data_IF_015349636956
#
_entry.id   IF_015349636956
#
_cell.length_a   1.000
_cell.length_b   1.000
_cell.length_c   1.000
_cell.angle_alpha   90.00
_cell.angle_beta   90.00
_cell.angle_gamma   90.00
#
_symmetry.space_group_name_H-M   'P 1'
#
loop_
_entity.id
_entity.type
_entity.pdbx_description
1 polymer ?
#
# COMPACT_ATOMS: atom_id res chain seq x y z
N UNK A 1 -18.73 -4.33 35.88
CA UNK A 1 -19.74 -5.33 35.76
C UNK A 1 -19.05 -6.38 34.32
N UNK A 2 -19.48 -7.67 34.69
CA UNK A 2 -18.35 -8.88 33.87
C UNK A 2 -19.55 -8.54 32.52
N UNK A 3 -18.89 -8.19 31.70
CA UNK A 3 -19.77 -8.10 29.85
C UNK A 3 -19.84 -9.72 29.75
N UNK A 4 -21.11 -10.07 29.77
CA UNK A 4 -21.30 -11.70 29.12
C UNK A 4 -20.95 -11.56 27.91
N UNK A 5 -20.00 -12.44 27.19
CA UNK A 5 -20.43 -12.83 25.83
C UNK A 5 -21.40 -13.46 24.74
N UNK A 6 -22.16 -12.69 23.85
CA UNK A 6 -23.11 -13.57 23.30
C UNK A 6 -22.65 -14.78 22.76
N UNK A 7 -23.84 -15.20 22.55
CA UNK A 7 -23.40 -16.91 21.76
C UNK A 7 -22.35 -16.28 20.24
N UNK A 8 -22.52 -15.85 19.75
CA UNK A 8 -21.86 -15.88 18.59
C UNK A 8 -20.03 -14.98 18.90
N UNK A 9 -19.87 -14.30 20.02
CA UNK A 9 -18.83 -13.77 20.38
C UNK A 9 -18.19 -15.30 20.82
N UNK A 10 -18.83 -15.55 21.61
CA UNK A 10 -18.61 -17.20 22.04
C UNK A 10 -17.95 -18.23 21.03
N UNK A 11 -18.54 -17.88 20.19
CA UNK A 11 -17.92 -19.08 19.23
C UNK A 11 -17.20 -18.89 18.12
N UNK A 12 -16.99 -17.26 18.31
CA UNK A 12 -15.78 -16.53 17.86
C UNK A 12 -14.37 -16.88 18.74
N UNK A 13 -14.48 -17.65 19.93
CA UNK A 13 -13.45 -18.30 20.88
C UNK A 13 -12.85 -19.27 20.41
N UNK A 14 -13.36 -20.10 19.34
CA UNK A 14 -13.31 -21.44 18.84
C UNK A 14 -12.03 -21.82 18.25
N UNK A 15 -10.57 -22.42 18.49
CA UNK A 15 -9.62 -22.68 18.52
C UNK A 15 -9.36 -23.71 17.40
N UNK A 16 -10.18 -24.54 17.13
CA UNK A 16 -10.42 -25.79 16.37
C UNK A 16 -10.19 -25.86 14.77
N UNK A 17 -10.51 -24.62 14.27
CA UNK A 17 -10.55 -24.13 12.66
C UNK A 17 -10.47 -22.45 12.62
N UNK A 18 -9.88 -22.19 11.53
CA UNK A 18 -9.67 -20.96 11.01
C UNK A 18 -11.21 -20.28 11.14
N UNK A 19 -11.45 -18.54 11.19
CA UNK A 19 -12.56 -18.12 11.60
C UNK A 19 -12.44 -16.63 10.94
N UNK A 20 -13.61 -16.65 9.54
CA UNK A 20 -13.70 -15.08 9.31
C UNK A 20 -15.27 -15.11 10.23
N UNK A 21 -14.52 -13.08 11.00
CA UNK A 21 -15.89 -13.21 11.85
C UNK A 21 -16.44 -11.72 11.18
N UNK A 22 -17.64 -11.50 10.70
CA UNK A 22 -18.26 -10.34 10.10
C UNK A 22 -18.96 -9.39 11.06
N UNK A 23 -18.90 -8.63 11.37
CA UNK A 23 -19.37 -7.95 12.94
C UNK A 23 -19.34 -5.96 12.15
N UNK A 24 -20.48 -6.01 12.06
CA UNK A 24 -20.85 -4.28 12.43
C UNK A 24 -20.02 -3.23 13.20
N UNK A 25 -20.40 -1.91 12.90
CA UNK A 25 -20.10 -1.11 13.97
C UNK A 25 -20.97 -1.30 15.56
N UNK A 26 -20.31 -0.99 16.42
CA UNK A 26 -20.42 -0.87 17.96
C UNK A 26 -20.67 -2.76 18.15
N UNK A 27 -20.62 -3.56 17.62
CA UNK A 27 -20.82 -5.27 17.51
C UNK A 27 -19.50 -5.25 18.68
N UNK A 28 -18.30 -4.70 19.17
CA UNK A 28 -17.71 -5.36 20.18
C UNK A 28 -16.10 -6.52 19.32
N UNK A 29 -16.02 -5.83 18.31
CA UNK A 29 -15.05 -6.81 17.42
C UNK A 29 -13.76 -6.66 17.75
N UNK A 30 -13.17 -5.41 18.23
CA UNK A 30 -12.02 -5.28 19.41
C UNK A 30 -12.18 -6.12 20.69
N UNK A 31 -12.95 -6.33 21.48
CA UNK A 31 -13.26 -6.80 22.07
C UNK A 31 -13.22 -8.46 22.22
N UNK A 32 -14.10 -8.89 21.15
CA UNK A 32 -13.99 -10.67 20.89
C UNK A 32 -12.42 -10.90 20.33
N UNK A 33 -11.45 -9.89 19.57
CA UNK A 33 -10.69 -10.48 19.19
C UNK A 33 -9.80 -10.38 20.85
N UNK A 34 -9.41 -9.70 21.47
CA UNK A 34 -8.85 -9.50 22.92
C UNK A 34 -8.98 -10.60 23.44
N UNK A 35 -10.45 -11.07 23.84
CA UNK A 35 -10.50 -12.09 24.83
C UNK A 35 -10.40 -13.23 24.03
N UNK A 36 -10.39 -13.69 22.07
CA UNK A 36 -9.53 -14.43 21.99
C UNK A 36 -8.27 -14.95 22.01
N UNK A 37 -7.54 -13.29 21.57
CA UNK A 37 -5.91 -13.35 22.29
C UNK A 37 -5.37 -14.14 23.79
N UNK A 38 -6.51 -13.89 24.75
CA UNK A 38 -6.29 -14.00 25.94
C UNK A 38 -6.66 -15.50 26.14
N UNK A 39 -7.76 -16.08 25.17
CA UNK A 39 -8.57 -16.72 25.44
C UNK A 39 -7.25 -18.57 24.45
N UNK A 40 -6.43 -17.84 23.41
CA UNK A 40 -5.70 -19.24 22.77
C UNK A 40 -4.33 -18.88 24.10
N UNK A 41 -3.90 -17.87 24.88
CA UNK A 41 -2.73 -17.66 25.70
C UNK A 41 -3.03 -18.96 27.47
N UNK A 42 -4.45 -18.67 27.24
CA UNK A 42 -5.10 -19.15 29.16
C UNK A 42 -5.31 -20.62 28.82
N UNK A 43 -6.03 -21.05 27.17
CA UNK A 43 -5.95 -22.77 27.26
C UNK A 43 -4.78 -23.40 27.05
N UNK A 44 -3.53 -22.78 26.48
CA UNK A 44 -1.97 -23.49 26.31
C UNK A 44 -1.27 -22.78 26.99
N UNK A 45 -1.19 -23.50 27.61
CA UNK A 45 -0.09 -22.96 29.03
C UNK A 45 1.84 -22.67 28.06
N UNK A 46 1.75 -23.65 27.26
CA UNK A 46 3.18 -23.78 26.21
C UNK A 46 3.16 -22.33 25.19
N UNK A 47 1.85 -21.93 25.03
CA UNK A 47 2.47 -20.61 24.06
C UNK A 47 2.93 -19.74 25.17
N UNK A 48 3.58 -18.66 24.24
CA UNK A 48 4.04 -17.17 24.85
C UNK A 48 3.23 -16.01 24.45
N UNK A 49 3.13 -14.97 24.59
CA UNK A 49 2.63 -13.94 24.08
C UNK A 49 3.23 -13.42 22.67
N UNK A 50 4.56 -13.91 22.25
CA UNK A 50 4.98 -13.64 21.53
C UNK A 50 4.85 -14.76 20.01
N UNK A 51 4.42 -15.74 20.20
CA UNK A 51 3.92 -16.58 19.76
C UNK A 51 2.62 -17.02 18.46
N UNK A 52 2.02 -15.11 19.11
CA UNK A 52 0.58 -14.75 18.90
C UNK A 52 0.58 -14.03 17.86
N UNK A 53 1.08 -13.71 16.67
CA UNK A 53 0.44 -12.19 16.00
C UNK A 53 -1.13 -12.14 15.25
N UNK A 54 -0.56 -10.42 16.22
CA UNK A 54 -1.97 -9.94 15.83
C UNK A 54 -1.94 -8.63 14.84
N UNK A 55 -2.62 -8.35 14.18
CA UNK A 55 -2.33 -7.35 12.89
C UNK A 55 -3.67 -6.35 13.05
N UNK A 56 -2.86 -5.11 12.58
CA UNK A 56 -4.33 -4.27 12.86
C UNK A 56 -4.14 -3.35 11.64
N UNK A 57 -5.05 -2.66 11.10
CA UNK A 57 -4.63 -1.46 10.01
C UNK A 57 -4.28 -0.24 10.22
N UNK A 58 -4.31 0.06 11.44
CA UNK A 58 -3.84 1.85 12.11
C UNK A 58 -2.81 1.37 13.31
N UNK A 59 -1.52 2.62 13.86
CA UNK A 59 -0.97 2.20 14.95
C UNK A 59 -1.92 2.81 16.02
N UNK A 60 -3.06 3.17 15.76
CA UNK A 60 -3.68 3.51 17.12
C UNK A 60 -4.94 2.12 17.15
N UNK A 61 -4.98 1.47 15.88
CA UNK A 61 -5.79 0.30 16.75
C UNK A 61 -4.64 -0.68 17.53
N UNK A 62 -3.13 -1.00 16.95
CA UNK A 62 -2.67 -1.60 17.33
C UNK A 62 -2.65 -1.12 19.16
N UNK A 63 -1.73 0.30 19.59
CA UNK A 63 -2.02 0.71 20.88
C UNK A 63 -3.01 0.22 21.63
N UNK A 64 -4.63 0.81 21.10
CA UNK A 64 -5.75 0.10 21.75
C UNK A 64 -6.16 -1.14 22.07
N UNK A 65 -5.58 -1.96 20.99
CA UNK A 65 -5.42 -3.73 20.92
C UNK A 65 -4.72 -4.31 22.17
N UNK A 66 -3.14 -3.35 22.68
CA UNK A 66 -2.16 -3.57 23.65
C UNK A 66 -2.87 -3.29 25.05
N UNK A 67 -3.57 -1.96 25.10
CA UNK A 67 -3.86 -1.23 26.34
C UNK A 67 -5.20 -2.01 26.61
N UNK A 68 -6.20 -2.74 25.68
CA UNK A 68 -7.47 -3.26 26.24
C UNK A 68 -6.99 -5.53 26.77
N UNK A 69 -5.94 -5.78 26.46
CA UNK A 69 -4.98 -6.68 26.58
C UNK A 69 -4.50 -6.77 27.70
N UNK A 70 -3.82 -5.92 27.98
CA UNK A 70 -3.40 -4.84 29.53
C UNK A 70 -4.19 -5.09 30.58
N UNK A 71 -5.14 -4.25 30.51
CA UNK A 71 -6.48 -4.12 31.00
C UNK A 71 -7.07 -5.57 31.18
N UNK A 72 -7.40 -6.03 30.49
CA UNK A 72 -8.22 -7.74 30.37
C UNK A 72 -7.53 -8.67 31.44
N UNK A 73 -6.07 -8.41 30.83
CA UNK A 73 -5.42 -9.33 32.10
C UNK A 73 -5.64 -9.21 33.76
N UNK A 74 -4.91 -7.26 33.79
CA UNK A 74 -4.71 -7.31 34.66
C UNK A 74 -6.23 -7.44 35.87
N UNK A 75 -7.27 -7.32 35.41
CA UNK A 75 -8.72 -7.34 35.69
C UNK A 75 -9.38 -9.01 35.91
N UNK A 76 -8.57 -9.36 35.12
CA UNK A 76 -8.79 -11.41 35.08
C UNK A 76 -7.58 -11.72 36.98
N UNK A 77 -5.95 -11.69 36.79
CA UNK A 77 -5.46 -11.80 37.89
C UNK A 77 -6.06 -10.82 39.22
N UNK A 78 -6.30 -9.90 39.50
CA UNK A 78 -7.67 -8.95 40.38
C UNK A 78 -8.12 -10.16 40.83
N UNK A 79 -9.43 -10.55 40.22
CA UNK A 79 -10.39 -10.79 40.49
C UNK A 79 -10.27 -12.56 41.03
N UNK A 80 -8.76 -12.92 40.77
CA UNK A 80 -8.58 -14.09 41.67
C UNK A 80 -8.89 -15.57 40.81
N UNK A 81 -8.09 -16.72 41.11
CA UNK A 81 -9.06 -18.37 40.57
C UNK A 81 -7.80 -18.98 40.02
N UNK A 82 -8.19 -20.06 39.87
CA UNK A 82 -6.95 -21.25 39.41
C UNK A 82 -6.22 -21.23 38.17
N UNK A 83 -6.50 -19.78 37.75
CA UNK A 83 -5.28 -19.28 36.72
C UNK A 83 -4.39 -18.37 36.98
N UNK A 84 -4.22 -17.89 38.50
CA UNK A 84 -3.24 -16.84 38.73
C UNK A 84 -1.83 -16.95 38.39
N UNK A 85 -1.03 -17.77 38.13
CA UNK A 85 0.13 -18.43 37.96
C UNK A 85 0.47 -18.16 36.86
N UNK A 86 -0.63 -18.56 35.35
CA UNK A 86 -0.37 -18.05 34.27
C UNK A 86 -0.58 -16.87 33.54
N UNK A 87 -1.72 -15.98 34.68
CA UNK A 87 -1.78 -14.49 34.35
C UNK A 87 -0.71 -13.79 34.20
N UNK A 88 0.18 -14.00 35.67
CA UNK A 88 0.93 -13.73 35.78
C UNK A 88 2.13 -14.01 35.13
N UNK A 89 2.31 -14.85 34.58
CA UNK A 89 3.41 -14.96 33.44
C UNK A 89 2.72 -14.14 32.24
N UNK A 90 1.84 -14.80 31.93
CA UNK A 90 1.26 -13.11 30.52
C UNK A 90 1.65 -12.02 30.76
N UNK A 91 1.60 -11.69 31.78
CA UNK A 91 1.89 -10.11 31.87
C UNK A 91 3.34 -10.29 32.20
N UNK A 92 3.89 -10.56 32.78
CA UNK A 92 5.67 -10.12 32.49
C UNK A 92 5.99 -10.50 31.23
N UNK A 93 5.30 -11.35 30.55
CA UNK A 93 5.28 -10.90 28.82
C UNK A 93 5.50 -10.46 27.85
N UNK A 94 4.07 -9.50 28.25
CA UNK A 94 3.25 -8.49 27.44
C UNK A 94 4.33 -7.97 26.67
N UNK A 95 4.88 -7.61 27.42
CA UNK A 95 6.21 -6.29 26.45
C UNK A 95 7.17 -6.65 24.79
N UNK A 96 6.49 -8.26 25.12
CA UNK A 96 7.12 -9.10 24.02
C UNK A 96 5.62 -9.30 23.04
N UNK A 97 4.53 -8.40 22.61
CA UNK A 97 3.57 -9.21 22.65
C UNK A 97 3.88 -9.01 20.50
N UNK A 98 3.40 -9.43 20.32
CA UNK A 98 3.33 -9.60 18.59
C UNK A 98 2.23 -9.05 18.01
N UNK A 99 2.38 -7.78 18.48
CA UNK A 99 0.81 -6.73 17.92
C UNK A 99 1.26 -5.33 17.37
N UNK A 100 0.59 -5.66 15.65
CA UNK A 100 1.88 -4.61 14.87
C UNK A 100 0.60 -4.24 13.68
N UNK A 101 0.72 -2.86 12.92
CA UNK A 101 0.48 -2.81 11.80
C UNK A 101 0.78 -3.57 10.59
N UNK A 102 0.13 -3.91 9.82
CA UNK A 102 0.56 -4.80 8.38
C UNK A 102 1.81 -4.48 8.26
N UNK A 103 2.44 -3.17 7.84
CA UNK A 103 3.77 -2.14 7.47
C UNK A 103 4.40 -2.75 8.70
N UNK A 104 3.92 -2.24 9.93
CA UNK A 104 5.16 -2.50 11.32
C UNK A 104 5.62 -4.20 11.02
N UNK A 105 4.66 -4.94 11.10
CA UNK A 105 5.47 -6.38 11.11
C UNK A 105 5.77 -6.67 9.56
N UNK A 106 5.64 -6.22 8.41
CA UNK A 106 6.98 -6.44 7.73
C UNK A 106 8.29 -5.63 7.89
N UNK A 107 8.36 -4.79 8.20
CA UNK A 107 9.46 -4.01 8.61
C UNK A 107 9.79 -4.90 9.97
N UNK A 108 9.50 -5.29 10.70
CA UNK A 108 10.16 -5.91 11.86
C UNK A 108 10.43 -7.61 11.11
N UNK A 109 10.00 -8.12 10.23
CA UNK A 109 10.81 -8.94 9.55
C UNK A 109 11.27 -8.86 8.49
N UNK A 110 11.66 -7.71 7.70
CA UNK A 110 13.09 -7.73 7.08
C UNK A 110 14.07 -7.24 8.16
N UNK A 111 13.87 -6.62 9.04
CA UNK A 111 15.06 -6.47 10.27
C UNK A 111 15.42 -7.67 11.13
N UNK A 112 14.57 -8.73 10.83
CA UNK A 112 14.74 -9.85 11.58
C UNK A 112 15.71 -10.79 10.60
N UNK A 113 15.76 -10.59 9.18
CA UNK A 113 16.25 -11.35 8.36
C UNK A 113 16.78 -10.74 7.58
N UNK A 114 17.44 -9.69 7.77
CA UNK A 114 18.22 -8.53 6.61
C UNK A 114 18.78 -9.54 4.93
N UNK A 115 20.03 -10.65 5.18
CA UNK A 115 20.85 -10.83 4.55
C UNK A 115 19.50 -11.94 3.22
N UNK A 116 18.70 -12.59 3.80
CA UNK A 116 17.19 -13.15 3.30
C UNK A 116 16.59 -12.55 2.13
N UNK A 117 16.57 -11.31 3.03
CA UNK A 117 15.48 -10.28 2.07
C UNK A 117 16.34 -9.04 1.44
N UNK A 118 17.89 -9.35 1.24
CA UNK A 118 18.87 -8.66 0.30
C UNK A 118 18.58 -7.06 0.79
N UNK A 119 18.57 -6.61 2.08
CA UNK A 119 18.24 -5.26 2.43
C UNK A 119 19.44 -5.14 3.58
N UNK A 120 20.03 -3.89 3.38
CA UNK A 120 20.72 -3.27 4.95
C UNK A 120 20.26 -3.57 6.12
N UNK A 121 20.77 -4.30 7.01
CA UNK A 121 20.27 -3.87 8.11
C UNK A 121 20.24 -2.64 9.46
N UNK A 122 20.45 -1.88 8.78
CA UNK A 122 20.39 -0.35 9.00
C UNK A 122 19.27 0.64 7.82
N UNK A 123 18.67 -0.20 7.39
CA UNK A 123 17.62 0.58 6.46
C UNK A 123 16.83 1.37 7.18
N UNK A 124 16.29 2.61 6.78
CA UNK A 124 15.78 3.31 7.03
C UNK A 124 14.25 3.90 5.64
N UNK A 125 13.18 3.85 6.84
CA UNK A 125 12.02 3.81 5.60
C UNK A 125 11.47 5.25 5.15
N UNK A 126 11.28 5.72 4.06
CA UNK A 126 11.30 6.96 3.35
C UNK A 126 10.37 7.02 3.63
N UNK A 127 9.81 8.46 4.03
CA UNK A 127 8.53 9.01 3.72
C UNK A 127 7.93 9.51 2.25
N UNK A 128 6.75 10.01 2.07
CA UNK A 128 7.20 10.70 0.19
C UNK A 128 8.23 11.41 0.32
N UNK A 129 8.14 12.21 0.96
CA UNK A 129 9.21 13.59 0.36
C UNK A 129 10.52 13.14 0.69
N UNK A 130 10.61 12.34 1.32
CA UNK A 130 12.05 11.86 1.11
C UNK A 130 12.59 10.58 -0.18
N UNK A 131 11.42 9.87 -0.62
CA UNK A 131 10.97 9.38 -1.75
C UNK A 131 11.24 9.97 -3.02
N UNK A 132 10.17 11.71 -2.77
CA UNK A 132 10.43 12.35 -3.80
C UNK A 132 11.37 13.19 -4.52
N UNK A 133 12.76 13.61 -3.11
CA UNK A 133 13.60 14.06 -3.33
C UNK A 133 14.71 12.71 -3.89
N UNK A 134 14.97 11.68 -2.87
CA UNK A 134 15.31 10.67 -3.87
C UNK A 134 15.21 10.47 -5.13
N UNK A 135 14.25 10.30 -5.61
CA UNK A 135 13.69 10.48 -7.25
C UNK A 135 14.23 11.55 -7.88
N UNK A 136 14.43 12.73 -7.40
CA UNK A 136 15.04 13.72 -8.18
C UNK A 136 15.99 14.26 -8.22
N UNK A 137 16.44 13.80 -7.14
CA UNK A 137 18.39 13.26 -7.39
C UNK A 137 18.74 12.25 -8.60
N UNK A 138 18.35 11.04 -8.08
CA UNK A 138 18.53 10.03 -9.69
C UNK A 138 18.44 10.64 -10.58
N UNK A 139 17.11 11.11 -10.86
CA UNK A 139 16.87 11.69 -11.88
C UNK A 139 17.97 12.53 -13.00
N UNK A 140 18.27 13.79 -11.85
CA UNK A 140 19.57 14.80 -12.24
C UNK A 140 20.85 14.19 -12.44
N UNK A 141 21.10 13.07 -11.59
CA UNK A 141 22.44 12.31 -11.41
C UNK A 141 22.33 11.48 -13.06
N UNK A 142 21.17 10.94 -13.47
CA UNK A 142 20.84 10.20 -14.71
C UNK A 142 21.21 11.73 -16.07
N UNK A 143 20.68 12.39 -16.06
CA UNK A 143 21.03 13.08 -17.13
C UNK A 143 22.68 14.02 -17.39
N UNK A 144 23.10 14.08 -15.90
CA UNK A 144 24.18 14.85 -15.55
C UNK A 144 25.56 13.66 -16.06
N UNK A 145 25.54 13.02 -16.04
CA UNK A 145 26.14 11.53 -15.81
C UNK A 145 26.11 10.60 -17.20
N UNK A 146 24.73 11.16 -18.16
CA UNK A 146 24.14 10.59 -19.37
C UNK A 146 25.63 10.66 -20.35
N UNK A 147 26.17 9.95 -21.15
CA UNK A 147 27.19 10.10 -22.00
C UNK A 147 26.63 10.32 -23.39
N UNK A 148 25.77 11.59 -23.67
CA UNK A 148 24.67 11.87 -24.94
C UNK A 148 25.82 11.75 -26.27
N UNK A 149 27.23 11.67 -26.33
CA UNK A 149 28.50 12.19 -27.60
C UNK A 149 28.08 10.55 -28.14
N UNK A 150 28.13 9.37 -27.02
CA UNK A 150 28.81 7.74 -27.42
C UNK A 150 27.52 7.26 -27.80
N UNK A 151 25.74 7.93 -27.32
CA UNK A 151 24.48 7.34 -27.37
C UNK A 151 24.04 7.06 -29.03
N UNK A 152 24.10 5.89 -29.55
CA UNK A 152 23.76 5.86 -30.84
C UNK A 152 22.37 6.37 -31.15
N UNK A 153 21.59 6.72 -29.94
CA UNK A 153 20.33 7.48 -29.92
C UNK A 153 20.41 9.10 -29.83
N UNK A 154 21.72 9.40 -29.59
CA UNK A 154 22.04 10.69 -29.03
C UNK A 154 20.89 11.61 -29.90
N UNK A 155 20.46 11.76 -31.46
CA UNK A 155 20.11 12.88 -31.88
C UNK A 155 18.66 12.82 -31.78
N UNK A 156 17.93 11.74 -31.57
CA UNK A 156 16.71 11.65 -30.90
C UNK A 156 16.56 11.75 -29.53
N UNK A 157 17.37 11.73 -28.13
CA UNK A 157 17.40 12.38 -27.43
C UNK A 157 17.26 13.49 -27.15
N UNK A 158 18.64 14.27 -28.20
CA UNK A 158 18.43 15.72 -27.76
C UNK A 158 17.50 16.63 -28.77
N UNK A 159 16.64 15.91 -29.46
CA UNK A 159 15.48 16.72 -30.76
C UNK A 159 14.47 16.46 -29.16
N UNK A 160 14.30 15.58 -28.73
CA UNK A 160 13.07 15.32 -27.62
C UNK A 160 13.31 16.38 -26.69
N UNK A 161 14.88 16.39 -25.78
CA UNK A 161 15.11 17.45 -24.57
C UNK A 161 14.90 18.89 -25.61
N UNK A 162 14.92 19.11 -26.74
CA UNK A 162 14.72 20.27 -27.61
C UNK A 162 13.03 21.13 -27.44
N UNK A 163 12.33 19.97 -28.01
CA UNK A 163 10.85 20.19 -28.10
C UNK A 163 10.01 19.70 -26.61
N UNK A 164 10.52 19.27 -25.72
CA UNK A 164 9.90 18.69 -24.22
C UNK A 164 10.64 19.38 -22.97
N UNK A 165 10.21 20.26 -22.39
CA UNK A 165 10.36 21.18 -20.97
C UNK A 165 11.29 19.95 -19.99
N UNK A 166 12.35 19.80 -19.92
CA UNK A 166 12.98 19.67 -18.69
C UNK A 166 11.79 18.83 -17.64
N UNK A 167 11.13 19.69 -17.05
CA UNK A 167 10.05 19.74 -16.15
C UNK A 167 8.97 18.24 -16.43
N UNK A 168 8.58 18.44 -17.77
CA UNK A 168 7.28 17.53 -18.51
C UNK A 168 7.94 16.34 -18.56
N UNK A 169 9.17 16.13 -18.99
CA UNK A 169 10.18 14.90 -18.86
C UNK A 169 10.26 14.18 -17.61
N UNK A 170 10.44 14.83 -16.24
CA UNK A 170 10.56 14.71 -15.21
C UNK A 170 9.22 13.96 -14.90
N UNK A 171 7.94 14.56 -14.73
CA UNK A 171 6.81 14.27 -14.52
C UNK A 171 6.21 12.74 -14.99
N UNK A 172 6.86 13.08 -16.59
CA UNK A 172 6.30 11.78 -17.66
C UNK A 172 7.41 10.59 -16.51
N UNK A 173 8.79 10.95 -16.42
CA UNK A 173 9.48 9.42 -16.21
C UNK A 173 9.21 8.93 -14.64
N UNK A 174 8.41 10.63 -14.07
CA UNK A 174 7.90 9.71 -12.85
C UNK A 174 6.51 8.87 -12.64
N UNK A 175 5.91 9.35 -13.56
CA UNK A 175 4.45 8.82 -14.12
C UNK A 175 4.39 7.58 -14.01
N UNK A 176 5.50 6.76 -15.57
CA UNK A 176 6.05 5.81 -15.79
C UNK A 176 6.64 4.82 -14.34
N UNK A 177 7.51 5.57 -13.78
CA UNK A 177 8.01 4.87 -12.45
C UNK A 177 7.07 4.41 -11.77
N UNK A 178 6.22 5.33 -11.55
CA UNK A 178 4.97 4.96 -10.63
C UNK A 178 4.16 3.93 -10.94
N UNK A 179 3.86 3.92 -12.48
CA UNK A 179 2.85 2.91 -12.88
C UNK A 179 4.10 1.77 -13.40
N UNK A 180 5.07 1.43 -12.72
CA UNK A 180 5.83 0.72 -13.16
C UNK A 180 5.48 -1.01 -13.38
N UNK A 181 4.67 -1.37 -11.99
CA UNK A 181 4.06 -2.77 -12.24
C UNK A 181 3.54 -2.85 -13.51
N UNK A 182 2.10 -1.63 -13.50
CA UNK A 182 1.04 -2.20 -14.83
C UNK A 182 2.00 -2.37 -16.01
N UNK A 183 3.02 -1.34 -16.31
CA UNK A 183 3.94 -1.16 -17.50
C UNK A 183 4.44 -2.50 -18.19
N UNK A 184 5.06 -3.64 -16.61
CA UNK A 184 5.44 -4.85 -16.90
C UNK A 184 5.15 -5.25 -18.22
N UNK A 185 3.97 -5.34 -18.96
CA UNK A 185 3.50 -6.06 -19.99
C UNK A 185 3.06 -5.31 -21.25
N UNK A 186 3.52 -3.78 -20.96
CA UNK A 186 3.80 -3.05 -22.25
C UNK A 186 5.21 -2.86 -22.43
N UNK A 187 6.20 -3.44 -21.81
CA UNK A 187 7.53 -3.14 -22.01
C UNK A 187 7.80 -4.38 -22.62
N UNK A 188 7.48 -5.27 -21.94
CA UNK A 188 7.47 -7.59 -22.52
C UNK A 188 6.77 -6.96 -24.50
N UNK A 189 5.70 -6.16 -24.86
CA UNK A 189 4.82 -6.12 -25.88
C UNK A 189 5.92 -5.40 -26.55
N UNK A 190 6.71 -4.19 -26.23
CA UNK A 190 7.22 -3.51 -26.99
C UNK A 190 9.02 -4.04 -27.43
N UNK A 191 9.24 -4.88 -26.57
CA UNK A 191 10.51 -6.09 -26.65
C UNK A 191 10.41 -6.70 -27.92
N UNK A 192 8.76 -7.50 -28.38
CA UNK A 192 8.39 -8.22 -29.39
C UNK A 192 8.05 -8.05 -30.48
N UNK A 193 7.84 -6.42 -30.60
CA UNK A 193 7.54 -5.93 -31.77
C UNK A 193 8.96 -5.27 -32.99
N UNK A 194 8.52 -5.57 -34.00
CA UNK A 194 9.41 -4.67 -35.09
C UNK A 194 9.23 -3.68 -34.96
N UNK A 195 10.05 -2.43 -35.61
CA UNK A 195 9.73 -1.10 -35.52
C UNK A 195 8.30 -0.43 -36.31
N UNK A 196 8.22 -1.41 -37.10
CA UNK A 196 6.68 -0.73 -37.90
C UNK A 196 5.74 -1.75 -37.03
N UNK A 197 5.52 -2.98 -36.25
CA UNK A 197 4.60 -3.35 -35.64
C UNK A 197 4.40 -2.50 -34.13
N UNK A 198 5.47 -1.37 -33.62
CA UNK A 198 5.68 -0.40 -32.73
C UNK A 198 4.46 0.69 -33.13
N UNK A 199 4.93 1.22 -34.59
CA UNK A 199 4.28 2.13 -34.89
C UNK A 199 2.62 2.33 -34.80
N UNK A 200 2.96 1.02 -35.84
CA UNK A 200 1.21 0.65 -36.06
C UNK A 200 0.23 0.42 -34.29
N UNK A 201 1.30 0.27 -33.30
CA UNK A 201 0.30 -0.08 -32.53
C UNK A 201 0.22 1.13 -31.90
N UNK A 202 0.85 2.03 -31.66
CA UNK A 202 0.86 3.21 -30.71
C UNK A 202 -0.49 4.23 -31.91
N UNK A 203 -0.34 4.27 -33.05
CA UNK A 203 -1.32 4.86 -34.05
C UNK A 203 -2.84 4.32 -33.34
N UNK A 204 -2.51 3.38 -33.18
CA UNK A 204 -4.17 2.57 -33.16
C UNK A 204 -4.79 2.81 -31.67
N UNK A 205 -3.84 2.89 -30.88
CA UNK A 205 -3.69 3.24 -29.09
C UNK A 205 -4.26 4.73 -29.11
N UNK A 206 -3.36 5.64 -29.67
CA UNK A 206 -3.77 7.34 -29.92
C UNK A 206 -5.20 7.87 -30.40
N UNK A 207 -5.52 6.67 -31.69
CA UNK A 207 -6.76 6.89 -31.86
C UNK A 207 -7.53 6.27 -31.16
N UNK A 208 -7.89 5.33 -30.61
CA UNK A 208 -8.94 5.04 -29.93
C UNK A 208 -8.91 5.66 -28.26
N UNK A 209 -7.61 5.62 -27.77
CA UNK A 209 -7.58 6.91 -26.51
C UNK A 209 -8.61 8.50 -26.91
N UNK A 210 -7.94 8.82 -27.73
CA UNK A 210 -8.72 10.21 -28.14
C UNK A 210 -10.27 10.05 -28.82
N UNK A 211 -10.16 8.78 -29.21
CA UNK A 211 -11.87 8.98 -29.99
C UNK A 211 -12.20 8.67 -28.50
N UNK A 212 -12.07 7.92 -27.16
CA UNK A 212 -13.11 7.77 -26.32
C UNK A 212 -12.81 9.10 -25.66
N UNK A 213 -12.41 10.24 -25.47
CA UNK A 213 -12.61 11.21 -24.81
C UNK A 213 -13.24 12.15 -25.78
N UNK A 214 -12.77 12.15 -27.28
CA UNK A 214 -13.55 13.55 -28.17
C UNK A 214 -14.95 12.95 -28.39
N UNK A 215 -15.64 12.22 -28.65
CA UNK A 215 -16.35 10.89 -29.23
C UNK A 215 -17.63 11.89 -28.22
N UNK A 216 -17.86 11.27 -26.93
CA UNK A 216 -18.58 11.97 -25.64
C UNK A 216 -19.13 13.58 -26.55
N UNK A 217 -17.66 14.64 -26.55
CA UNK A 217 -17.65 15.75 -26.12
C UNK A 217 -18.51 16.19 -28.15
N UNK A 218 -18.00 15.44 -29.02
CA UNK A 218 -18.12 16.13 -30.16
C UNK A 218 -19.88 15.26 -30.41
N UNK A 219 -20.09 14.50 -29.36
CA UNK A 219 -22.24 14.06 -29.63
C UNK A 219 -22.62 14.95 -28.93
N UNK A 220 -22.56 16.11 -27.96
CA UNK A 220 -23.10 16.30 -27.52
C UNK A 220 -23.68 17.90 -27.53
N UNK A 221 -25.00 18.15 -27.63
CA UNK A 221 -25.54 19.21 -28.28
C UNK A 221 -25.69 20.62 -27.88
N UNK A 222 -24.55 20.48 -26.63
CA UNK A 222 -24.69 21.76 -25.53
C UNK A 222 -23.16 22.06 -26.67
N UNK A 223 -22.39 21.64 -26.72
CA UNK A 223 -21.18 21.60 -27.33
C UNK A 223 -21.06 22.22 -28.81
N UNK A 224 -21.94 20.92 -29.40
CA UNK A 224 -22.15 21.70 -31.01
C UNK A 224 -22.89 22.91 -30.97
N UNK A 225 -23.74 23.29 -30.51
CA UNK A 225 -24.47 24.45 -30.80
C UNK A 225 -23.22 25.98 -30.30
N UNK A 226 -22.58 25.24 -29.08
CA UNK A 226 -21.73 26.33 -28.71
C UNK A 226 -20.54 26.74 -29.86
N UNK A 227 -20.38 25.69 -30.32
CA UNK A 227 -19.06 25.81 -31.68
C UNK A 227 -19.80 26.44 -32.93
N UNK A 228 -20.82 26.30 -33.42
CA UNK A 228 -21.89 27.28 -34.32
C UNK A 228 -22.06 28.78 -33.87
N UNK A 229 -21.91 29.16 -32.42
CA UNK A 229 -22.03 30.41 -32.35
C UNK A 229 -20.74 30.66 -32.27
N UNK A 230 -19.43 30.37 -32.50
CA UNK A 230 -17.88 30.54 -32.85
C UNK A 230 -17.88 30.78 -33.76
N UNK A 231 -18.48 29.70 -34.67
CA UNK A 231 -18.06 29.74 -36.45
C UNK A 231 -19.29 31.26 -37.07
N UNK A 232 -19.40 31.69 -36.07
CA UNK A 232 -20.42 33.28 -36.59
C UNK A 232 -19.82 33.91 -35.99
N UNK A 233 -18.89 34.26 -35.81
CA UNK A 233 -18.31 35.09 -35.09
C UNK A 233 -17.20 35.90 -36.36
N UNK A 234 -17.39 36.97 -36.61
CA UNK A 234 -16.74 37.82 -38.07
C UNK A 234 -15.22 38.05 -37.28
N UNK A 235 -14.06 36.88 -38.14
CA UNK A 235 -13.14 37.64 -38.08
C UNK A 235 -12.44 38.81 -38.46
N UNK A 236 -12.07 39.77 -37.17
CA UNK A 236 -11.93 40.74 -38.02
C UNK A 236 -10.50 40.91 -38.39
N UNK A 237 -9.88 41.30 -39.57
CA UNK A 237 -9.20 41.52 -40.11
C UNK A 237 -8.18 42.63 -39.27
#
# INVERSE_FOLDING_TARGET
MRMKLTTNQLKALDLQRNLAVTAGAGSGKTTVLVKRYLHILTQNPHLKVNNILAITFTEKATAEMKERIFADISQAFRLGGGQRERLYEIMNQLHEAQVFTIHGFCSNLLRQYPLEAGVNPDYTVLDDLQVDELLNQAFRDFFLNYDLENDPDSEIILRGLREYPVSDIRKFFFAVYRARPLLRNFWKTFSELNPAGLVKNWESRFVEYHRQILQPLLTDQGVLSQLENLCRIPVKN
#
